data_IF_752421396214
#
_entry.id   IF_752421396214
#
_cell.length_a   1.000
_cell.length_b   1.000
_cell.length_c   1.000
_cell.angle_alpha   90.00
_cell.angle_beta   90.00
_cell.angle_gamma   90.00
#
_symmetry.space_group_name_H-M   'P 1'
#
loop_
_entity.id
_entity.type
_entity.pdbx_description
1 polymer ?
#
# COMPACT_ATOMS: atom_id res chain seq x y z
N UNK A 1 15.33 24.38 -25.59
CA UNK A 1 15.73 23.73 -24.69
C UNK A 1 15.69 24.24 -23.30
N UNK A 2 14.35 22.68 -22.64
CA UNK A 2 14.70 22.70 -21.16
C UNK A 2 14.19 21.62 -20.81
N UNK A 3 14.35 20.56 -21.15
CA UNK A 3 14.17 19.25 -20.63
C UNK A 3 14.50 18.98 -19.11
N UNK A 4 13.14 19.44 -18.14
CA UNK A 4 13.65 19.31 -16.50
C UNK A 4 13.09 17.71 -16.30
N UNK A 5 14.39 17.04 -16.56
CA UNK A 5 14.77 15.65 -16.26
C UNK A 5 14.27 15.49 -14.82
N UNK A 6 13.16 14.91 -14.40
CA UNK A 6 12.90 14.27 -13.11
C UNK A 6 12.96 13.32 -12.66
N UNK A 7 14.21 12.61 -12.57
CA UNK A 7 14.49 11.37 -12.28
C UNK A 7 14.61 11.08 -11.22
N UNK A 8 13.54 11.40 -10.78
CA UNK A 8 13.72 10.80 -8.36
C UNK A 8 13.97 9.54 -8.71
N UNK A 9 15.50 9.27 -8.58
CA UNK A 9 16.19 8.79 -7.37
C UNK A 9 15.03 7.37 -7.28
N UNK A 10 15.38 6.30 -7.20
CA UNK A 10 15.02 5.02 -6.58
C UNK A 10 16.15 4.59 -5.58
N UNK A 11 16.41 5.53 -4.80
CA UNK A 11 17.55 5.99 -3.62
C UNK A 11 16.71 5.43 -2.58
N UNK A 12 16.70 4.33 -2.44
CA UNK A 12 16.09 3.63 -0.96
C UNK A 12 16.90 3.94 0.59
N UNK A 13 16.39 5.35 0.87
CA UNK A 13 17.23 5.59 2.04
C UNK A 13 16.30 4.95 3.21
N UNK A 14 17.30 3.13 3.83
CA UNK A 14 16.91 2.08 4.57
C UNK A 14 17.19 2.70 5.94
N UNK A 15 16.50 3.88 6.39
CA UNK A 15 16.29 3.81 7.88
C UNK A 15 16.00 2.41 8.34
N UNK A 16 15.77 1.62 8.88
CA UNK A 16 15.39 0.70 9.70
C UNK A 16 14.49 0.87 10.55
N UNK A 17 13.21 0.72 9.61
CA UNK A 17 11.86 0.62 10.10
C UNK A 17 11.35 -0.21 11.11
N UNK A 18 10.23 0.10 11.55
CA UNK A 18 9.97 -1.40 12.30
C UNK A 18 8.82 -2.36 11.33
N UNK A 19 9.08 -2.09 10.21
CA UNK A 19 7.85 -2.62 9.01
C UNK A 19 9.20 -2.42 7.75
N UNK A 20 8.73 -3.38 7.31
CA UNK A 20 9.46 -3.85 5.40
C UNK A 20 8.90 -2.79 4.49
N UNK A 21 7.90 -2.01 4.68
CA UNK A 21 7.26 -1.61 3.47
C UNK A 21 6.36 -0.16 3.93
N UNK A 22 6.53 -0.08 5.18
CA UNK A 22 5.57 1.30 6.04
C UNK A 22 6.59 1.99 6.46
N UNK A 23 6.45 3.36 6.24
CA UNK A 23 7.28 4.40 5.58
C UNK A 23 6.72 5.53 6.77
N UNK A 24 7.59 6.59 7.31
CA UNK A 24 7.36 7.80 7.84
C UNK A 24 7.42 8.64 7.02
N UNK A 25 7.15 9.86 6.66
CA UNK A 25 7.89 11.05 6.20
C UNK A 25 6.69 12.15 6.33
N UNK A 26 7.27 13.14 6.90
CA UNK A 26 6.70 14.51 7.22
C UNK A 26 5.28 14.02 8.20
N UNK A 27 5.26 13.51 9.37
CA UNK A 27 4.62 12.64 9.85
C UNK A 27 3.27 11.97 9.13
N UNK A 28 3.82 11.29 7.94
CA UNK A 28 3.20 10.54 7.50
C UNK A 28 3.27 9.65 7.44
N UNK A 29 2.50 8.32 7.24
CA UNK A 29 2.82 6.81 7.24
C UNK A 29 2.23 6.89 5.71
N UNK A 30 3.15 6.13 4.87
CA UNK A 30 2.91 5.77 3.34
C UNK A 30 3.41 4.08 3.50
N UNK A 31 2.76 3.30 2.56
CA UNK A 31 2.96 1.99 2.31
C UNK A 31 4.17 2.34 0.59
N UNK A 32 4.53 1.47 0.85
CA UNK A 32 5.68 1.36 -0.62
C UNK A 32 6.51 0.17 -0.63
N UNK A 33 5.98 -0.32 -1.65
CA UNK A 33 6.48 -1.63 -1.67
C UNK A 33 6.78 -2.27 -3.55
N UNK A 34 7.91 -2.50 -3.49
CA UNK A 34 8.14 -3.38 -4.94
C UNK A 34 7.99 -4.72 -5.27
N UNK A 35 8.03 -5.30 -6.38
CA UNK A 35 7.55 -6.33 -6.36
C UNK A 35 8.55 -6.49 -7.88
N UNK A 36 9.29 -8.16 -7.72
CA UNK A 36 9.91 -8.54 -9.14
C UNK A 36 8.40 -9.38 -9.49
N UNK A 37 8.62 -9.30 -10.56
CA UNK A 37 7.76 -10.38 -12.14
C UNK A 37 9.08 -10.65 -12.27
N UNK A 38 9.25 -12.29 -12.12
CA UNK A 38 10.11 -13.35 -12.88
C UNK A 38 9.84 -13.54 -13.66
N UNK A 39 10.68 -13.18 -14.94
CA UNK A 39 10.77 -13.32 -16.02
C UNK A 39 10.13 -12.89 -16.99
N UNK A 40 9.29 -11.33 -16.78
CA UNK A 40 8.36 -11.34 -17.81
C UNK A 40 8.94 -9.98 -18.24
N UNK A 41 8.70 -9.10 -19.52
CA UNK A 41 9.27 -8.46 -20.48
C UNK A 41 8.50 -7.07 -19.64
N UNK A 42 9.31 -6.12 -20.10
CA UNK A 42 8.45 -4.45 -20.25
C UNK A 42 7.07 -4.67 -20.46
N UNK A 43 6.23 -5.03 -21.57
CA UNK A 43 5.83 -4.65 -22.44
C UNK A 43 4.83 -5.94 -21.95
N UNK A 44 4.79 -6.93 -21.48
CA UNK A 44 4.52 -7.84 -20.20
C UNK A 44 3.74 -7.31 -19.03
N UNK A 45 4.67 -6.52 -18.09
CA UNK A 45 4.08 -5.96 -17.09
C UNK A 45 2.88 -5.68 -17.09
N UNK A 46 3.41 -4.01 -18.09
CA UNK A 46 2.06 -2.94 -18.21
C UNK A 46 0.71 -3.52 -18.23
N UNK A 47 0.93 -4.54 -19.41
CA UNK A 47 -0.30 -5.22 -20.02
C UNK A 47 -1.28 -6.00 -18.36
N UNK A 48 0.23 -6.92 -17.54
CA UNK A 48 -0.70 -7.31 -17.13
C UNK A 48 -0.98 -6.54 -15.42
N UNK A 49 -0.31 -5.52 -15.40
CA UNK A 49 -1.21 -4.58 -14.35
C UNK A 49 -2.44 -3.79 -14.88
N UNK A 50 -2.69 -3.19 -16.04
CA UNK A 50 -3.82 -3.17 -16.61
C UNK A 50 -4.43 -3.95 -16.65
N UNK A 51 -4.34 -5.21 -16.65
CA UNK A 51 -5.65 -6.25 -16.39
C UNK A 51 -5.89 -6.81 -15.18
N UNK A 52 -4.97 -6.67 -14.22
CA UNK A 52 -5.06 -6.99 -12.91
C UNK A 52 -5.52 -5.97 -12.17
N UNK A 53 -5.18 -4.80 -11.57
CA UNK A 53 -5.59 -3.86 -10.84
C UNK A 53 -6.91 -3.49 -11.11
N UNK A 54 -7.52 -3.15 -11.95
CA UNK A 54 -8.94 -3.52 -12.30
C UNK A 54 -9.82 -4.56 -11.33
N UNK A 55 -9.31 -5.33 -11.30
CA UNK A 55 -9.76 -6.42 -10.60
C UNK A 55 -10.16 -6.78 -9.13
N UNK A 56 -8.71 -6.23 -8.89
CA UNK A 56 -8.81 -5.62 -6.83
C UNK A 56 -10.07 -5.35 -6.47
N UNK A 57 -10.64 -6.20 -5.70
CA UNK A 57 -11.96 -5.76 -4.94
C UNK A 57 -11.64 -4.44 -4.19
N UNK A 58 -12.80 -3.23 -4.25
CA UNK A 58 -12.84 -2.13 -3.98
C UNK A 58 -12.08 -1.31 -4.18
N UNK A 59 -11.45 -1.45 -5.07
CA UNK A 59 -10.67 -0.27 -6.01
C UNK A 59 -11.50 0.79 -7.31
N UNK A 60 -11.54 2.27 -7.13
CA UNK A 60 -12.32 2.73 -7.64
C UNK A 60 -11.23 4.00 -8.76
N UNK A 61 -11.99 4.67 -9.01
CA UNK A 61 -11.15 6.12 -10.16
C UNK A 61 -9.54 5.69 -10.50
N UNK A 62 -9.94 4.67 -11.42
CA UNK A 62 -8.70 3.81 -12.45
C UNK A 62 -8.38 5.15 -13.62
N UNK A 63 -6.93 5.60 -13.41
CA UNK A 63 -6.32 6.68 -14.17
C UNK A 63 -5.45 5.65 -14.82
N UNK A 64 -5.46 5.49 -15.93
CA UNK A 64 -4.30 4.38 -16.33
C UNK A 64 -3.09 5.86 -17.30
N UNK A 65 -1.52 5.75 -17.40
CA UNK A 65 -0.95 6.50 -17.92
C UNK A 65 0.16 5.29 -18.23
N UNK A 66 1.36 6.26 -19.14
CA UNK A 66 1.64 5.60 -19.82
C UNK A 66 3.19 4.61 -19.05
N UNK A 67 3.18 4.76 -18.00
CA UNK A 67 4.46 4.35 -17.03
C UNK A 67 3.71 4.03 -15.39
N UNK A 68 2.52 4.44 -15.47
CA UNK A 68 2.30 4.36 -13.72
C UNK A 68 0.13 4.49 -14.15
N UNK A 69 -0.10 3.96 -13.14
CA UNK A 69 -1.79 3.95 -13.00
C UNK A 69 -2.18 4.66 -11.80
N UNK A 70 -2.63 5.13 -11.72
CA UNK A 70 -3.53 6.00 -10.00
C UNK A 70 -4.52 5.04 -9.70
N UNK A 71 -5.22 4.95 -8.50
CA UNK A 71 -6.30 4.51 -7.99
C UNK A 71 -7.03 4.97 -6.59
N UNK A 72 -7.59 4.57 -6.08
CA UNK A 72 -8.36 4.53 -4.71
C UNK A 72 -8.80 2.93 -4.59
N UNK A 73 -7.96 2.84 -2.94
CA UNK A 73 -8.95 1.51 -2.53
C UNK A 73 -10.44 2.42 -1.82
N UNK A 74 -11.40 2.00 -1.33
CA UNK A 74 -12.75 3.00 -1.44
C UNK A 74 -13.57 1.02 -0.62
N UNK A 75 -13.40 1.71 1.10
CA UNK A 75 -14.77 0.95 1.80
C UNK A 75 -14.10 -0.05 1.75
N UNK A 76 -12.88 -0.83 1.50
CA UNK A 76 -11.98 -1.81 1.91
C UNK A 76 -12.14 -2.80 3.46
N UNK A 77 -11.81 -3.87 3.70
CA UNK A 77 -12.04 -4.01 4.91
C UNK A 77 -10.69 -5.40 4.89
N UNK A 78 -10.01 -4.52 6.37
CA UNK A 78 -8.56 -5.57 6.44
C UNK A 78 -8.46 -7.07 7.24
N UNK A 79 -8.71 -7.92 6.64
CA UNK A 79 -8.72 -9.32 6.79
C UNK A 79 -7.56 -9.47 8.11
N UNK A 80 -7.61 -8.78 9.04
CA UNK A 80 -6.34 -9.10 10.39
C UNK A 80 -6.16 -10.28 10.28
N UNK A 81 -7.62 -11.47 10.92
CA UNK A 81 -7.17 -12.56 11.16
C UNK A 81 -6.91 -13.77 10.17
N UNK A 82 -6.92 -13.13 9.01
CA UNK A 82 -5.97 -14.21 7.91
C UNK A 82 -4.41 -14.20 8.80
N UNK A 83 -3.74 -13.17 8.88
CA UNK A 83 -2.67 -12.46 9.29
C UNK A 83 -2.58 -12.87 10.97
N UNK A 84 -2.90 -13.82 11.54
CA UNK A 84 -3.27 -14.08 13.01
C UNK A 84 -3.37 -13.22 13.97
N UNK A 85 -4.65 -11.58 14.13
CA UNK A 85 -4.84 -11.24 14.53
C UNK A 85 -6.42 -11.84 15.02
N UNK A 86 -6.67 -11.58 16.14
CA UNK A 86 -7.98 -12.13 17.52
C UNK A 86 -9.03 -10.48 17.45
N UNK A 87 -10.00 -11.17 17.19
CA UNK A 87 -10.97 -9.84 17.75
C UNK A 87 -10.74 -8.79 18.86
N UNK A 88 -10.27 -9.43 20.10
CA UNK A 88 -10.61 -9.16 21.13
C UNK A 88 -9.16 -8.73 21.41
N UNK A 89 -7.72 -8.85 20.98
CA UNK A 89 -6.87 -8.54 20.90
C UNK A 89 -5.93 -7.49 19.52
N UNK A 90 -6.81 -6.87 19.14
CA UNK A 90 -6.38 -6.55 17.94
C UNK A 90 -6.97 -5.12 17.61
N UNK A 91 -6.58 -3.89 17.39
CA UNK A 91 -6.73 -2.35 17.51
C UNK A 91 -8.34 -2.37 17.03
N UNK A 92 -9.72 -2.06 17.23
CA UNK A 92 -10.66 -2.07 17.21
C UNK A 92 -10.80 -0.98 15.86
N UNK A 93 -10.10 -0.22 15.81
CA UNK A 93 -10.18 0.51 14.29
C UNK A 93 -10.16 -0.36 13.02
N UNK A 94 -9.30 -1.60 13.20
CA UNK A 94 -9.60 -2.23 12.30
C UNK A 94 -10.56 -3.06 11.82
N UNK A 95 -11.33 -2.52 12.23
CA UNK A 95 -12.93 -3.39 11.97
C UNK A 95 -13.92 -2.80 10.94
N UNK A 96 -12.99 -1.59 10.38
CA UNK A 96 -14.01 -0.18 10.07
C UNK A 96 -13.60 -0.30 8.28
N UNK A 97 -14.18 0.31 7.48
CA UNK A 97 -13.72 0.47 5.95
C UNK A 97 -12.30 1.23 6.02
N UNK A 98 -11.02 0.70 5.10
CA UNK A 98 -10.56 1.08 5.21
C UNK A 98 -10.29 1.66 3.69
N UNK A 99 -9.66 2.89 3.31
CA UNK A 99 -9.24 4.17 2.46
C UNK A 99 -7.82 4.30 2.00
N UNK A 100 -7.57 4.32 0.85
CA UNK A 100 -6.26 5.00 0.07
C UNK A 100 -5.96 5.36 -1.13
N UNK A 101 -5.44 6.34 -1.04
CA UNK A 101 -4.81 6.79 -3.03
C UNK A 101 -3.65 5.55 -2.93
N UNK A 102 -3.94 4.88 -4.37
CA UNK A 102 -2.71 4.16 -4.97
C UNK A 102 -1.93 4.92 -5.62
N UNK A 103 -0.93 4.70 -6.45
CA UNK A 103 0.03 4.91 -7.33
C UNK A 103 0.93 3.74 -7.68
N UNK A 104 0.69 2.71 -8.92
CA UNK A 104 1.38 1.78 -9.22
C UNK A 104 2.19 1.85 -10.13
N UNK A 105 3.64 2.09 -10.12
CA UNK A 105 4.53 2.44 -11.33
C UNK A 105 5.41 1.07 -11.72
N UNK A 106 5.81 1.33 -13.12
CA UNK A 106 6.66 0.06 -13.28
C UNK A 106 7.73 0.55 -14.70
N UNK A 107 8.65 -0.04 -13.94
CA UNK A 107 10.14 -0.25 -15.10
C UNK A 107 10.51 -1.48 -14.66
N UNK A 108 11.72 -1.53 -15.65
CA UNK A 108 12.57 -2.61 -15.95
C UNK A 108 12.31 -4.31 -15.14
N UNK A 109 11.27 -4.45 -15.56
CA UNK A 109 10.38 -5.73 -15.01
C UNK A 109 9.99 -5.77 -13.75
N UNK A 110 9.63 -4.36 -13.10
CA UNK A 110 9.23 -4.36 -11.75
C UNK A 110 8.57 -3.61 -11.38
N UNK A 111 7.35 -3.35 -10.62
CA UNK A 111 6.62 -2.57 -10.70
C UNK A 111 6.49 -2.54 -8.94
N UNK A 112 6.49 -0.87 -8.79
CA UNK A 112 5.91 -0.35 -7.39
C UNK A 112 4.38 0.28 -6.88
N UNK A 113 4.40 0.01 -5.77
CA UNK A 113 3.41 0.35 -5.44
C UNK A 113 2.95 1.29 -4.12
N UNK A 114 2.96 2.33 -4.05
CA UNK A 114 2.61 3.41 -3.13
C UNK A 114 1.34 3.55 -2.85
N UNK A 115 1.08 3.48 -1.46
CA UNK A 115 -0.57 3.76 -0.58
C UNK A 115 -0.71 4.98 0.26
N UNK A 116 -0.71 6.18 -0.16
CA UNK A 116 -1.30 7.52 0.71
C UNK A 116 -2.12 7.55 0.92
N UNK A 117 -1.90 8.38 2.02
CA UNK A 117 -3.49 8.95 2.54
C UNK A 117 -4.32 7.65 2.97
N UNK A 118 -3.70 7.37 4.12
CA UNK A 118 -4.73 6.02 4.54
C UNK A 118 -5.28 6.57 5.90
N UNK A 119 -6.47 6.06 5.29
CA UNK A 119 -7.82 6.23 7.27
C UNK A 119 -8.86 4.98 7.06
N UNK A 120 -9.07 5.06 8.25
CA UNK A 120 -10.35 4.19 8.62
C UNK A 120 -11.28 5.18 8.66
N UNK A 121 -12.58 4.64 8.51
CA UNK A 121 -13.56 5.72 8.49
C UNK A 121 -15.11 4.56 9.50
N UNK A 122 -15.26 5.45 10.53
CA UNK A 122 -16.36 4.95 10.75
C UNK A 122 -17.93 5.16 11.03
N UNK A 123 -18.73 4.99 10.39
CA UNK A 123 -20.46 5.88 10.95
C UNK A 123 -20.38 6.66 12.32
N UNK A 124 -20.55 7.75 12.12
CA UNK A 124 -20.49 8.93 13.54
C UNK A 124 -19.19 8.65 14.25
N UNK A 125 -17.95 8.41 13.77
CA UNK A 125 -16.81 8.86 14.65
C UNK A 125 -15.78 9.19 13.01
N UNK A 126 -16.55 8.94 11.99
CA UNK A 126 -15.19 10.14 11.05
C UNK A 126 -13.89 9.70 10.68
N UNK A 127 -12.94 9.81 10.02
CA UNK A 127 -12.03 9.73 9.69
C UNK A 127 -11.18 9.99 10.82
N UNK A 128 -10.63 8.33 10.98
CA UNK A 128 -9.00 8.30 11.37
C UNK A 128 -7.41 7.95 10.83
N UNK A 129 -7.38 9.25 10.66
CA UNK A 129 -6.00 8.79 9.20
C UNK A 129 -4.73 7.94 10.05
N UNK A 130 -4.39 7.00 9.43
CA UNK A 130 -3.45 5.97 10.02
C UNK A 130 -2.18 6.95 10.64
N UNK A 131 -2.10 7.56 10.28
CA UNK A 131 -0.89 8.20 10.76
C UNK A 131 -0.80 8.59 12.47
N UNK A 132 -2.32 8.98 12.69
CA UNK A 132 -2.57 9.58 14.33
C UNK A 132 -2.81 8.65 15.07
N UNK A 133 -3.34 7.24 14.29
CA UNK A 133 -3.43 6.13 14.78
C UNK A 133 -2.22 5.53 14.79
N UNK A 134 -1.22 5.12 14.31
CA UNK A 134 -0.01 4.06 14.69
C UNK A 134 1.68 5.26 14.89
N UNK A 135 1.39 6.48 14.85
CA UNK A 135 2.73 7.21 15.26
C UNK A 135 2.68 7.25 16.86
N UNK A 136 4.05 7.69 16.92
CA UNK A 136 3.87 8.77 18.57
C UNK A 136 3.73 9.78 18.64
N UNK A 137 3.82 10.48 19.56
CA UNK A 137 3.29 12.14 19.55
C UNK A 137 4.52 13.12 19.08
N UNK A 138 5.66 12.66 18.52
CA UNK A 138 6.28 13.27 18.35
C UNK A 138 6.42 12.91 16.52
N UNK A 139 5.39 12.15 16.20
CA UNK A 139 5.62 11.84 14.84
C UNK A 139 6.52 11.06 13.97
N UNK A 140 7.47 10.77 14.91
CA UNK A 140 8.76 10.96 13.96
C UNK A 140 9.15 9.11 13.72
N UNK A 141 8.62 8.76 14.71
CA UNK A 141 8.34 7.09 14.70
C UNK A 141 6.88 6.33 15.19
N UNK A 142 7.08 5.04 14.64
CA UNK A 142 5.61 4.35 14.90
C UNK A 142 5.33 3.75 16.48
N UNK A 143 4.33 4.23 17.31
CA UNK A 143 3.81 3.88 18.32
C UNK A 143 4.53 2.69 19.08
N UNK A 144 5.18 2.27 20.30
CA UNK A 144 5.84 1.39 21.13
C UNK A 144 4.71 0.48 21.51
N UNK A 145 3.92 0.96 21.49
CA UNK A 145 2.48 0.27 22.42
C UNK A 145 2.16 -1.00 21.51
N UNK A 146 2.29 -2.06 21.68
CA UNK A 146 2.19 -3.51 21.14
C UNK A 146 0.93 -3.65 19.85
N UNK A 147 -0.39 -3.07 20.54
CA UNK A 147 -1.22 -2.66 19.21
C UNK A 147 -1.50 -1.93 18.19
N UNK A 148 -0.21 -0.71 18.24
CA UNK A 148 -0.21 -0.17 17.21
C UNK A 148 0.96 -0.50 16.19
N UNK A 149 1.69 -1.89 17.14
CA UNK A 149 2.57 -2.16 16.16
C UNK A 149 1.81 -3.50 15.26
N UNK A 150 1.18 -4.41 15.96
CA UNK A 150 0.71 -5.28 15.32
C UNK A 150 -0.49 -4.87 14.23
N UNK A 151 -1.24 -3.82 14.34
CA UNK A 151 -2.28 -3.15 13.71
C UNK A 151 -1.21 -2.51 12.26
N UNK A 152 -0.40 -1.98 12.39
CA UNK A 152 0.54 -1.48 11.14
C UNK A 152 0.89 -3.11 10.61
N UNK A 153 1.37 -4.32 10.76
CA UNK A 153 1.75 -5.48 9.99
C UNK A 153 0.84 -5.85 9.99
N UNK A 154 -0.46 -5.81 10.19
CA UNK A 154 -2.22 -6.04 9.23
C UNK A 154 -1.95 -5.25 7.82
N UNK A 155 -1.83 -4.06 8.01
CA UNK A 155 -2.18 -2.81 7.13
C UNK A 155 -1.13 -3.14 5.78
N UNK A 156 0.39 -3.61 6.44
CA UNK A 156 1.15 -3.46 5.55
C UNK A 156 1.33 -5.14 4.94
N UNK A 157 0.95 -6.60 5.10
CA UNK A 157 0.69 -7.43 5.07
C UNK A 157 -0.80 -7.52 4.42
N UNK A 158 -2.17 -6.71 4.65
CA UNK A 158 -2.84 -6.90 4.00
C UNK A 158 -2.55 -5.78 2.71
N UNK A 159 -2.22 -4.71 2.23
CA UNK A 159 -1.63 -4.08 1.21
C UNK A 159 -0.45 -5.00 0.24
N UNK A 160 0.87 -5.63 1.06
CA UNK A 160 1.51 -6.60 0.20
C UNK A 160 0.88 -7.55 -0.40
N UNK A 161 -0.37 -8.43 0.11
CA UNK A 161 -1.11 -9.43 -0.31
C UNK A 161 -2.10 -8.92 -1.58
N UNK A 162 -2.60 -7.44 -1.34
CA UNK A 162 -3.52 -6.92 -2.34
C UNK A 162 -3.31 -7.18 -3.86
N UNK A 163 -1.73 -6.71 -3.78
CA UNK A 163 -1.24 -5.76 -4.60
C UNK A 163 -0.25 -6.61 -5.64
N UNK A 164 -0.19 -8.15 -4.79
CA UNK A 164 0.57 -9.11 -5.39
C UNK A 164 -0.17 -10.09 -6.37
N UNK A 165 0.46 -9.31 -7.48
CA UNK A 165 0.11 -10.02 -9.14
C UNK A 165 1.01 -11.22 -9.28
N UNK A 166 -0.10 -12.37 -9.67
CA UNK A 166 0.37 -13.66 -10.04
C UNK A 166 0.37 -13.95 -10.99
N UNK A 167 1.00 -13.67 -12.25
CA UNK A 167 1.15 -14.09 -13.48
C UNK A 167 0.35 -15.07 -13.56
N UNK A 168 -0.72 -15.30 -14.59
CA UNK A 168 -1.15 -16.97 -15.00
C UNK A 168 -0.56 -17.34 -15.70
N UNK A 169 0.40 -18.30 -15.52
CA UNK A 169 0.87 -19.15 -16.47
C UNK A 169 0.03 -19.50 -17.85
N UNK A 170 0.68 -19.63 -18.90
CA UNK A 170 -0.25 -19.89 -19.78
C UNK A 170 -1.35 -21.12 -19.21
N UNK A 171 -2.52 -21.40 -20.11
CA UNK A 171 -3.36 -21.81 -20.36
C UNK A 171 -2.84 -23.81 -20.27
N UNK A 172 -3.09 -24.42 -19.37
CA UNK A 172 -3.33 -25.46 -19.18
C UNK A 172 -3.97 -26.46 -20.72
#
# INVERSE_FOLDING_TARGET
MKKLLFILLLISFSSKSQYNNLFIESRNIYFEKIYKLDSVSQENIKSNLISAIPKIKDITNIQEHSTFITAKLNRTHIDYKKYGGKFFSTAAFLNHPFFCDILVEWKDGRYRVTATNMFFNEDGLGKMNTSDLLLSENGEEINKKKLAIEAGKYIENYLSDLFKIKVSGKGW
#
